data_IF_814607241376
#
_entry.id   IF_814607241376
#
_cell.length_a   1.000
_cell.length_b   1.000
_cell.length_c   1.000
_cell.angle_alpha   90.00
_cell.angle_beta   90.00
_cell.angle_gamma   90.00
#
_symmetry.space_group_name_H-M   'P 1'
#
loop_
_entity.id
_entity.type
_entity.pdbx_description
1 polymer ?
#
# COMPACT_ATOMS: atom_id res chain seq x y z
N UNK A 1 -5.77 9.87 -20.03
CA UNK A 1 -4.80 9.20 -20.00
C UNK A 1 -3.78 9.16 -20.98
N UNK A 2 -4.39 8.23 -21.60
CA UNK A 2 -3.19 8.02 -23.01
C UNK A 2 -2.95 9.10 -24.11
N UNK A 3 -3.97 10.19 -24.34
CA UNK A 3 -3.81 11.52 -25.07
C UNK A 3 -2.25 12.33 -23.98
N UNK A 4 -2.11 12.56 -22.70
CA UNK A 4 -1.51 12.81 -22.04
C UNK A 4 0.15 11.95 -22.49
N UNK A 5 -0.14 10.98 -22.59
CA UNK A 5 0.97 10.04 -22.38
C UNK A 5 1.37 10.51 -24.00
N UNK A 6 0.92 10.11 -24.96
CA UNK A 6 1.00 10.68 -26.38
C UNK A 6 2.21 11.65 -26.66
N UNK A 7 0.84 13.00 -25.77
CA UNK A 7 1.53 14.44 -26.00
C UNK A 7 2.74 15.24 -25.12
N UNK A 8 3.23 14.00 -24.15
CA UNK A 8 4.58 14.39 -23.50
C UNK A 8 5.56 13.71 -24.33
N UNK A 9 5.14 12.82 -25.15
CA UNK A 9 6.59 12.01 -25.51
C UNK A 9 6.87 13.09 -26.78
N UNK A 10 5.41 12.55 -27.69
CA UNK A 10 6.04 13.67 -28.73
C UNK A 10 6.24 15.10 -28.97
N UNK A 11 5.97 15.82 -27.80
CA UNK A 11 6.39 16.67 -27.56
C UNK A 11 7.65 16.90 -26.89
N UNK A 12 8.32 16.06 -26.67
CA UNK A 12 9.76 16.07 -26.19
C UNK A 12 10.32 15.22 -27.50
N UNK A 13 10.16 14.58 -27.94
CA UNK A 13 10.66 14.34 -29.76
C UNK A 13 10.62 15.42 -30.49
N UNK A 14 9.90 16.31 -30.35
CA UNK A 14 9.99 17.17 -31.27
C UNK A 14 10.81 18.41 -31.02
N UNK A 15 10.62 18.64 -29.55
CA UNK A 15 12.23 19.03 -29.31
C UNK A 15 13.26 18.92 -29.29
N UNK A 16 13.60 17.57 -29.66
CA UNK A 16 14.82 16.48 -29.73
C UNK A 16 15.36 16.41 -31.75
N UNK A 17 13.87 16.90 -32.45
CA UNK A 17 13.91 16.61 -33.57
C UNK A 17 14.83 18.13 -34.63
N UNK A 18 15.09 17.54 -35.74
CA UNK A 18 15.72 19.17 -36.52
C UNK A 18 14.11 20.14 -37.13
N UNK A 19 13.40 19.23 -36.94
CA UNK A 19 12.34 19.95 -38.00
C UNK A 19 10.92 19.05 -37.39
N UNK A 20 10.25 19.78 -38.06
CA UNK A 20 8.43 19.27 -37.50
C UNK A 20 8.42 17.80 -37.87
N UNK A 21 7.30 16.87 -36.91
CA UNK A 21 7.69 15.34 -37.26
C UNK A 21 6.98 15.12 -38.21
N UNK A 22 6.22 15.65 -39.16
CA UNK A 22 5.44 15.43 -40.07
C UNK A 22 6.47 15.64 -41.40
N UNK A 23 7.46 16.04 -41.01
CA UNK A 23 8.50 16.48 -42.41
C UNK A 23 9.48 15.54 -42.19
N UNK A 24 9.55 14.91 -41.74
CA UNK A 24 10.85 14.00 -41.25
C UNK A 24 11.43 12.87 -42.23
N UNK A 25 12.48 12.94 -42.92
CA UNK A 25 12.83 11.58 -43.25
C UNK A 25 12.99 10.59 -42.76
N UNK A 26 13.08 9.13 -43.49
CA UNK A 26 14.16 8.08 -42.87
C UNK A 26 15.17 8.24 -42.08
N UNK A 27 15.97 8.69 -42.52
CA UNK A 27 17.04 9.08 -41.94
C UNK A 27 17.09 9.59 -40.82
N UNK A 28 16.56 10.92 -41.09
CA UNK A 28 16.14 11.92 -39.80
C UNK A 28 15.30 11.33 -38.73
N UNK A 29 14.38 10.51 -38.68
CA UNK A 29 13.98 9.62 -37.86
C UNK A 29 14.62 9.04 -37.36
N UNK A 30 15.94 8.06 -38.20
CA UNK A 30 16.84 7.07 -37.28
C UNK A 30 17.42 7.97 -36.46
N UNK A 31 18.10 9.35 -36.32
CA UNK A 31 19.12 9.81 -36.05
C UNK A 31 17.78 10.31 -34.56
N UNK A 32 16.68 10.60 -35.05
CA UNK A 32 15.84 11.03 -33.66
C UNK A 32 15.98 9.52 -32.69
N UNK A 33 15.91 8.67 -32.93
CA UNK A 33 15.84 7.15 -32.15
C UNK A 33 17.22 7.44 -31.45
N UNK A 34 18.02 7.59 -32.47
CA UNK A 34 19.78 7.34 -31.71
C UNK A 34 19.47 8.45 -30.94
N UNK A 35 19.02 9.68 -30.78
CA UNK A 35 19.44 11.22 -29.74
C UNK A 35 18.44 10.50 -28.63
N UNK A 36 17.14 9.40 -28.94
CA UNK A 36 16.67 9.23 -27.44
C UNK A 36 17.23 7.68 -27.08
N UNK A 37 18.04 6.85 -27.66
CA UNK A 37 18.98 6.21 -26.59
C UNK A 37 20.09 6.55 -26.10
N UNK A 38 20.81 7.79 -26.67
CA UNK A 38 22.02 8.43 -26.09
C UNK A 38 20.92 8.99 -24.64
N UNK A 39 20.27 9.33 -25.02
CA UNK A 39 19.72 10.80 -23.87
C UNK A 39 18.93 9.73 -22.65
N UNK A 40 18.29 8.73 -22.86
CA UNK A 40 17.47 7.98 -21.65
C UNK A 40 18.32 7.07 -21.16
N UNK A 41 18.90 6.37 -20.43
CA UNK A 41 19.15 5.29 -19.63
C UNK A 41 18.22 4.20 -19.11
N UNK A 42 17.16 4.60 -19.22
CA UNK A 42 16.09 3.80 -18.79
C UNK A 42 15.35 3.15 -20.22
N UNK A 43 15.64 1.43 -20.25
CA UNK A 43 15.17 1.12 -21.43
C UNK A 43 13.58 1.20 -21.76
N UNK A 44 12.62 1.26 -20.29
CA UNK A 44 11.06 1.72 -20.39
C UNK A 44 10.97 2.87 -21.09
N UNK A 45 11.63 3.57 -20.70
CA UNK A 45 11.52 5.22 -21.44
C UNK A 45 11.96 5.19 -22.49
N UNK A 46 12.91 4.66 -23.01
CA UNK A 46 13.35 4.53 -24.61
C UNK A 46 12.21 3.70 -25.22
N UNK A 47 11.56 2.51 -25.06
CA UNK A 47 10.23 1.88 -25.35
C UNK A 47 9.07 2.66 -25.42
N UNK A 48 8.83 3.89 -24.66
CA UNK A 48 7.78 4.38 -24.68
C UNK A 48 8.23 5.43 -25.54
N UNK A 49 9.24 6.29 -25.92
CA UNK A 49 9.26 7.27 -26.77
C UNK A 49 9.59 6.54 -28.35
N UNK A 50 9.91 4.88 -28.42
CA UNK A 50 9.86 4.62 -29.65
C UNK A 50 8.06 4.20 -30.06
N UNK A 51 7.44 3.59 -28.73
CA UNK A 51 6.40 2.95 -29.27
C UNK A 51 5.15 4.71 -29.71
N UNK A 52 5.26 5.75 -29.00
CA UNK A 52 4.87 7.05 -29.10
C UNK A 52 5.13 7.40 -30.44
N UNK A 53 6.21 6.98 -30.98
CA UNK A 53 6.67 7.52 -32.55
C UNK A 53 6.11 6.77 -33.61
N UNK A 54 6.28 5.50 -33.08
CA UNK A 54 5.35 4.67 -34.42
C UNK A 54 3.86 4.82 -34.52
N UNK A 55 3.27 5.10 -33.25
CA UNK A 55 1.99 5.27 -33.07
C UNK A 55 1.43 6.65 -33.89
N UNK A 56 2.59 7.38 -33.67
CA UNK A 56 2.24 9.03 -34.45
C UNK A 56 2.13 8.91 -35.67
N UNK A 57 3.17 8.29 -36.03
CA UNK A 57 3.57 7.73 -37.66
C UNK A 57 2.35 6.77 -38.38
N UNK A 58 1.97 5.99 -37.53
CA UNK A 58 0.80 5.36 -38.12
C UNK A 58 -0.35 6.02 -38.02
N UNK A 59 -0.67 6.72 -37.04
CA UNK A 59 -2.01 7.97 -37.53
C UNK A 59 -1.60 8.93 -38.65
N UNK A 60 -0.28 9.13 -38.49
CA UNK A 60 -0.06 10.22 -39.57
C UNK A 60 -0.74 9.82 -41.04
N UNK A 61 -0.34 7.94 -41.33
CA UNK A 61 -0.74 7.47 -42.51
C UNK A 61 -2.19 7.22 -42.76
N UNK A 62 -2.35 6.98 -42.04
CA UNK A 62 -3.90 7.02 -41.92
C UNK A 62 -4.10 5.06 -42.00
N UNK A 63 -2.94 4.30 -41.20
CA UNK A 63 -3.38 3.06 -40.84
C UNK A 63 -4.08 3.11 -39.43
N UNK A 64 -4.98 1.90 -39.53
CA UNK A 64 -5.56 1.63 -38.44
C UNK A 64 -4.83 1.75 -37.49
N UNK A 65 -5.39 2.38 -36.31
CA UNK A 65 -4.62 2.47 -34.99
C UNK A 65 -4.52 0.75 -33.92
N UNK A 66 -5.22 0.29 -34.08
CA UNK A 66 -4.66 -1.03 -33.29
C UNK A 66 -4.32 -1.91 -34.52
N UNK A 67 -4.00 -1.96 -35.64
CA UNK A 67 -3.28 -2.98 -36.79
C UNK A 67 -1.61 -2.71 -36.43
N UNK A 68 -1.35 -4.07 -36.33
CA UNK A 68 0.45 -4.22 -35.78
C UNK A 68 1.29 -3.73 -37.42
N UNK A 69 0.59 -2.90 -38.45
CA UNK A 69 0.99 -2.39 -39.77
C UNK A 69 1.28 -0.80 -39.28
N UNK A 70 2.86 -0.80 -40.03
CA UNK A 70 3.29 0.54 -39.77
C UNK A 70 4.41 0.62 -41.00
N UNK A 71 4.31 2.24 -41.26
CA UNK A 71 5.00 2.65 -42.60
C UNK A 71 6.36 2.23 -42.50
N UNK A 72 6.94 2.11 -44.29
CA UNK A 72 8.32 1.88 -44.35
C UNK A 72 9.06 2.17 -43.05
N UNK A 73 8.90 3.96 -43.35
CA UNK A 73 9.83 5.00 -42.39
C UNK A 73 9.77 4.78 -41.04
N UNK A 74 9.15 3.86 -39.84
CA UNK A 74 9.15 3.40 -38.90
C UNK A 74 9.01 1.72 -38.51
N UNK A 75 8.62 1.20 -39.55
CA UNK A 75 8.62 -0.35 -39.41
C UNK A 75 9.93 -1.07 -38.69
N UNK A 76 11.23 -0.44 -39.07
CA UNK A 76 12.37 -0.96 -38.99
C UNK A 76 12.77 -0.66 -36.96
N UNK A 77 11.79 -0.17 -36.37
CA UNK A 77 12.09 0.29 -35.34
C UNK A 77 11.34 -0.52 -34.38
N UNK A 78 12.76 -1.59 -33.61
CA UNK A 78 12.58 -2.74 -32.99
C UNK A 78 12.00 -2.08 -31.61
N UNK A 79 10.26 -2.32 -30.82
CA UNK A 79 9.96 -1.74 -29.31
C UNK A 79 9.95 -3.18 -28.71
N UNK A 80 10.63 -4.39 -28.54
CA UNK A 80 10.21 -5.07 -27.96
C UNK A 80 11.50 -4.68 -26.64
N UNK A 81 11.40 -4.77 -25.71
CA UNK A 81 12.27 -4.81 -24.14
C UNK A 81 11.89 -6.47 -23.75
N UNK A 82 13.23 -6.72 -23.47
CA UNK A 82 13.45 -7.72 -23.14
C UNK A 82 13.49 -7.39 -21.13
N UNK A 83 11.95 -8.44 -21.14
CA UNK A 83 11.61 -8.00 -19.19
C UNK A 83 12.47 -8.63 -18.43
N UNK A 84 13.87 -8.48 -18.14
CA UNK A 84 14.68 -8.86 -17.76
C UNK A 84 15.13 -8.92 -15.96
N UNK A 85 14.26 -7.47 -16.00
CA UNK A 85 14.35 -7.34 -14.29
C UNK A 85 13.33 -8.18 -13.38
N UNK A 86 13.42 -9.21 -13.35
CA UNK A 86 12.77 -9.63 -12.11
C UNK A 86 13.64 -9.20 -10.97
N UNK A 87 12.71 -8.13 -10.05
CA UNK A 87 13.26 -7.37 -8.99
C UNK A 87 13.52 -8.68 -8.28
N UNK A 88 14.75 -8.44 -7.45
CA UNK A 88 15.95 -9.40 -6.76
C UNK A 88 15.07 -9.32 -5.40
N UNK A 89 14.54 -10.66 -4.59
CA UNK A 89 13.79 -10.80 -3.27
C UNK A 89 14.17 -9.38 -2.22
N UNK A 90 15.74 -8.97 -2.36
CA UNK A 90 16.07 -8.11 -1.39
C UNK A 90 15.28 -6.52 -1.30
N UNK A 91 14.82 -6.80 -2.83
CA UNK A 91 14.11 -5.25 -3.21
C UNK A 91 12.52 -5.42 -2.98
N UNK A 92 12.06 -6.20 -2.43
CA UNK A 92 10.31 -6.72 -2.03
C UNK A 92 10.45 -6.04 -0.69
N UNK A 93 9.14 -5.17 -0.26
CA UNK A 93 9.14 -4.94 1.27
C UNK A 93 8.77 -6.31 2.13
N UNK A 94 9.21 -6.80 3.25
CA UNK A 94 8.58 -7.55 3.82
C UNK A 94 7.57 -7.11 4.82
N UNK A 95 6.95 -7.87 5.31
CA UNK A 95 5.30 -7.97 5.82
C UNK A 95 6.07 -7.02 7.24
N UNK A 96 7.16 -7.35 8.17
CA UNK A 96 7.32 -6.78 9.39
C UNK A 96 7.88 -5.59 8.82
N UNK A 97 8.84 -4.63 7.49
CA UNK A 97 9.00 -3.47 7.14
C UNK A 97 7.36 -2.83 7.03
N UNK A 98 6.65 -3.41 6.72
CA UNK A 98 5.64 -2.42 6.34
C UNK A 98 4.95 -2.17 7.47
N UNK A 99 4.25 -3.25 8.66
CA UNK A 99 3.71 -3.22 9.84
C UNK A 99 4.55 -2.21 10.81
N UNK A 100 5.96 -2.26 10.85
CA UNK A 100 7.05 -0.98 11.21
C UNK A 100 6.67 0.38 10.84
N UNK A 101 6.36 0.47 9.14
CA UNK A 101 6.10 1.93 8.90
C UNK A 101 4.45 2.46 8.86
N UNK A 102 3.40 1.33 9.57
CA UNK A 102 2.04 1.75 9.91
C UNK A 102 2.56 2.06 11.35
N UNK A 103 3.19 1.33 12.04
CA UNK A 103 3.58 2.12 13.49
C UNK A 103 4.35 2.88 13.91
N UNK A 104 5.46 3.46 12.79
CA UNK A 104 6.30 4.90 12.94
C UNK A 104 4.93 5.95 12.14
N UNK A 105 3.92 5.64 11.75
CA UNK A 105 3.17 6.77 10.60
C UNK A 105 2.67 7.67 12.23
N UNK A 106 2.53 8.80 11.91
CA UNK A 106 2.30 9.51 12.87
C UNK A 106 0.83 10.08 13.19
N UNK A 107 0.35 10.01 12.20
CA UNK A 107 -1.58 10.35 11.92
C UNK A 107 -2.22 8.98 11.83
N UNK A 108 -3.42 9.08 12.45
CA UNK A 108 -4.45 8.00 12.42
C UNK A 108 -4.90 7.77 10.99
N UNK A 109 -4.62 8.72 10.10
CA UNK A 109 -5.15 8.36 8.56
C UNK A 109 -3.88 8.17 8.05
N UNK A 110 -2.67 8.20 7.93
CA UNK A 110 -1.19 7.92 7.78
C UNK A 110 -1.24 5.89 8.09
N UNK A 111 -1.12 5.42 9.48
CA UNK A 111 -1.39 4.64 9.90
C UNK A 111 -2.36 3.30 9.16
N UNK A 112 -3.69 3.76 9.02
CA UNK A 112 -4.57 3.05 8.00
C UNK A 112 -4.75 3.35 6.68
N UNK A 113 -4.08 4.20 6.22
CA UNK A 113 -3.86 4.19 4.64
C UNK A 113 -2.49 3.44 4.09
N UNK A 114 -1.30 3.59 4.90
CA UNK A 114 -0.51 2.10 4.49
C UNK A 114 -0.56 0.79 4.65
N UNK A 115 -1.31 0.65 5.78
CA UNK A 115 -2.14 -0.99 6.54
C UNK A 115 -2.86 -1.30 5.04
N UNK A 116 -3.59 0.02 5.08
CA UNK A 116 -4.95 -0.97 3.92
C UNK A 116 -4.47 -0.60 2.55
N UNK A 117 -3.40 0.17 2.35
CA UNK A 117 -2.68 0.05 0.90
C UNK A 117 -1.90 -1.27 0.49
N UNK A 118 -1.03 -1.82 1.49
CA UNK A 118 -0.90 -2.71 2.01
C UNK A 118 -1.63 -3.96 1.48
N UNK A 119 -2.74 -4.03 2.17
CA UNK A 119 -3.11 -4.92 2.63
C UNK A 119 -4.09 -5.57 1.65
N UNK A 120 -4.55 -4.36 0.97
CA UNK A 120 -5.74 -4.85 0.19
C UNK A 120 -5.17 -5.00 -1.30
N UNK A 121 -3.42 -4.63 -1.70
CA UNK A 121 -2.97 -4.25 -2.75
C UNK A 121 -3.41 -3.53 -4.01
N UNK A 122 -4.32 -2.47 -3.36
CA UNK A 122 -5.07 -1.57 -4.91
C UNK A 122 -4.20 -0.74 -5.62
N UNK A 123 -4.12 -0.54 -6.67
CA UNK A 123 -3.85 0.21 -7.51
C UNK A 123 -4.18 1.71 -6.81
N UNK A 124 -2.65 2.86 -6.62
CA UNK A 124 -2.94 4.38 -6.01
C UNK A 124 -4.29 5.07 -6.33
N UNK A 125 -4.38 4.57 -7.56
CA UNK A 125 -5.46 5.46 -8.40
C UNK A 125 -6.99 5.12 -7.73
N UNK A 126 -7.09 3.66 -7.70
CA UNK A 126 -7.71 2.98 -6.37
C UNK A 126 -8.18 3.11 -5.69
N UNK A 127 -6.97 3.46 -5.06
CA UNK A 127 -6.93 3.58 -3.32
C UNK A 127 -7.68 5.10 -2.85
N UNK A 128 -7.02 6.35 -4.01
CA UNK A 128 -7.28 7.14 -3.66
C UNK A 128 -8.26 8.04 -4.10
N UNK A 129 -9.75 6.76 -5.20
CA UNK A 129 -11.24 7.32 -5.33
C UNK A 129 -12.13 6.76 -4.34
N UNK A 130 -11.13 5.96 -3.57
CA UNK A 130 -11.65 5.08 -2.52
C UNK A 130 -12.90 6.21 -1.38
N UNK A 131 -14.89 6.14 -1.04
CA UNK A 131 -15.01 7.18 -0.37
C UNK A 131 -15.44 6.13 0.74
N UNK A 132 -15.96 6.85 1.72
CA UNK A 132 -16.51 6.43 3.04
C UNK A 132 -17.82 5.39 2.85
N UNK A 133 -18.28 5.61 2.01
CA UNK A 133 -19.35 4.50 1.74
C UNK A 133 -19.30 3.15 0.95
N UNK A 134 -17.66 3.14 0.80
CA UNK A 134 -16.79 1.69 -0.52
C UNK A 134 -16.38 1.12 1.27
N UNK A 135 -16.54 1.64 2.14
CA UNK A 135 -16.44 0.55 3.60
C UNK A 135 -17.19 0.08 4.15
N UNK A 136 -16.98 -1.39 3.77
CA UNK A 136 -18.35 -1.97 5.22
C UNK A 136 -17.63 -2.53 6.24
N UNK A 137 -17.65 -2.56 7.12
CA UNK A 137 -17.34 -3.42 8.54
C UNK A 137 -18.79 -4.28 8.22
N UNK A 138 -17.85 -5.55 8.69
CA UNK A 138 -18.64 -7.19 9.76
C UNK A 138 -17.85 -7.53 10.66
N UNK A 139 -18.19 -9.18 10.85
CA UNK A 139 -17.70 -9.86 11.72
C UNK A 139 -16.62 -10.12 11.86
N UNK A 140 -15.69 -10.33 10.66
CA UNK A 140 -14.62 -10.71 10.24
C UNK A 140 -13.21 -9.89 9.86
N UNK A 141 -13.65 -8.38 10.03
CA UNK A 141 -13.33 -7.14 9.32
C UNK A 141 -13.77 -6.29 9.05
N UNK A 142 -13.41 -5.93 7.40
CA UNK A 142 -13.88 -4.75 6.54
C UNK A 142 -14.11 -5.56 5.36
N UNK A 143 -14.76 -4.99 4.93
CA UNK A 143 -14.80 -5.17 2.89
C UNK A 143 -14.73 -4.15 2.17
N UNK A 144 -13.88 -3.26 1.41
CA UNK A 144 -13.97 -1.99 0.71
C UNK A 144 -14.18 -2.62 -0.85
N UNK A 145 -14.57 -2.13 -0.91
CA UNK A 145 -15.74 -1.46 -2.82
C UNK A 145 -14.73 -0.75 -3.57
N UNK A 146 -13.89 -1.35 -4.74
CA UNK A 146 -13.08 -0.72 -5.26
C UNK A 146 -13.26 -0.49 -6.87
N UNK A 147 -13.59 0.62 -7.63
CA UNK A 147 -13.53 0.55 -8.98
C UNK A 147 -12.26 0.88 -9.56
N UNK A 148 -11.97 0.09 -10.45
CA UNK A 148 -10.67 -0.31 -11.37
C UNK A 148 -11.15 -0.41 -13.00
N UNK A 149 -9.66 0.04 -13.56
CA UNK A 149 -9.80 -0.83 -15.21
C UNK A 149 -10.79 -1.82 -15.11
N UNK A 150 -10.84 -2.81 -14.15
CA UNK A 150 -11.56 -3.98 -14.68
C UNK A 150 -12.92 -4.34 -14.16
N UNK A 151 -13.27 -3.09 -13.75
CA UNK A 151 -14.52 -2.71 -13.15
C UNK A 151 -14.37 -2.54 -11.43
N UNK A 152 -15.32 -3.06 -11.32
CA UNK A 152 -15.71 -3.25 -9.48
C UNK A 152 -15.44 -4.49 -8.79
N UNK A 153 -14.54 -4.42 -7.71
CA UNK A 153 -14.10 -6.00 -6.95
C UNK A 153 -14.16 -5.65 -5.83
N UNK A 154 -14.64 -6.83 -4.62
CA UNK A 154 -14.64 -6.35 -3.50
C UNK A 154 -13.46 -6.87 -2.80
N UNK A 155 -12.96 -6.19 -1.75
CA UNK A 155 -11.68 -6.42 -1.32
C UNK A 155 -11.53 -6.69 0.13
N UNK A 156 -11.30 -7.90 1.12
CA UNK A 156 -11.13 -8.18 2.08
C UNK A 156 -10.49 -7.49 3.36
N UNK A 157 -10.13 -7.25 4.30
CA UNK A 157 -9.44 -6.50 5.16
C UNK A 157 -9.56 -6.95 6.34
N UNK A 158 -8.85 -7.70 7.27
CA UNK A 158 -8.34 -7.97 8.21
C UNK A 158 -7.40 -7.41 9.10
N UNK A 159 -5.98 -7.52 8.90
CA UNK A 159 -5.40 -6.99 10.00
C UNK A 159 -5.26 -5.48 9.75
N UNK A 160 -4.88 -4.79 8.54
CA UNK A 160 -5.56 -3.25 8.55
C UNK A 160 -6.82 -2.54 8.83
N UNK A 161 -7.71 -3.40 9.57
CA UNK A 161 -9.32 -3.30 9.90
C UNK A 161 -9.49 -2.56 11.61
N UNK A 162 -8.64 -2.54 12.53
CA UNK A 162 -8.17 -1.45 13.51
C UNK A 162 -7.41 -0.13 13.44
N UNK A 163 -6.84 -0.28 12.49
CA UNK A 163 -6.66 1.39 11.76
C UNK A 163 -7.46 1.98 11.17
N UNK A 164 -8.01 1.57 10.51
CA UNK A 164 -9.52 1.83 9.34
C UNK A 164 -10.50 2.02 10.25
N UNK A 165 -10.74 1.73 11.19
CA UNK A 165 -11.99 1.65 12.38
C UNK A 165 -11.88 2.97 12.90
N UNK A 166 -10.66 3.06 13.63
CA UNK A 166 -10.10 4.26 14.16
C UNK A 166 -10.21 5.35 13.16
N UNK A 167 -9.48 5.14 12.31
CA UNK A 167 -9.53 6.71 11.05
C UNK A 167 -10.83 7.25 10.74
N UNK A 168 -11.63 6.25 10.18
CA UNK A 168 -13.10 6.53 10.10
C UNK A 168 -13.84 6.73 10.85
N UNK A 169 -13.57 6.97 12.40
CA UNK A 169 -14.44 7.10 13.17
C UNK A 169 -13.93 8.92 13.72
N UNK A 170 -12.84 9.31 13.51
CA UNK A 170 -12.41 10.55 13.58
C UNK A 170 -12.10 11.10 11.98
N UNK A 171 -12.73 11.13 11.34
CA UNK A 171 -12.62 11.45 9.99
C UNK A 171 -13.55 12.35 9.81
N UNK A 172 -12.95 13.77 9.39
CA UNK A 172 -13.19 15.08 9.68
C UNK A 172 -14.41 15.28 8.47
N UNK A 173 -14.95 14.41 7.75
CA UNK A 173 -16.74 14.06 7.47
C UNK A 173 -17.24 12.92 7.35
N UNK A 174 -16.78 12.65 8.48
CA UNK A 174 -17.62 10.98 8.84
C UNK A 174 -18.88 10.71 8.41
N UNK A 175 -19.88 12.02 8.49
CA UNK A 175 -21.16 12.02 8.00
C UNK A 175 -21.59 11.99 6.96
N UNK A 176 -20.28 12.24 6.13
CA UNK A 176 -20.45 12.34 4.60
C UNK A 176 -20.23 11.06 3.95
N UNK A 177 -21.24 10.10 3.52
CA UNK A 177 -20.99 8.66 2.53
C UNK A 177 -19.88 9.05 1.27
N UNK A 178 -20.18 10.43 0.60
CA UNK A 178 -20.26 10.59 -0.71
C UNK A 178 -18.34 11.39 -0.52
N UNK A 179 -17.88 11.51 0.87
CA UNK A 179 -16.32 11.56 0.80
C UNK A 179 -15.25 10.83 0.91
N UNK A 180 -14.16 11.26 0.06
CA UNK A 180 -13.28 10.56 0.11
C UNK A 180 -12.63 9.98 1.26
N UNK A 181 -12.45 8.80 1.19
CA UNK A 181 -11.62 7.94 2.39
C UNK A 181 -10.13 9.08 3.31
N UNK A 182 -9.60 8.85 1.78
CA UNK A 182 -8.07 9.40 2.31
C UNK A 182 -8.50 11.17 1.94
N UNK A 183 -8.41 11.99 3.25
CA UNK A 183 -8.39 13.56 3.40
C UNK A 183 -6.85 14.35 3.38
N UNK A 184 -6.87 15.47 3.08
CA UNK A 184 -5.47 16.18 3.78
C UNK A 184 -5.80 16.23 5.24
N UNK A 185 -4.63 16.31 5.99
CA UNK A 185 -5.13 17.09 7.55
C UNK A 185 -4.63 17.92 7.69
N UNK A 186 -3.55 18.77 6.78
CA UNK A 186 -3.35 19.76 7.02
C UNK A 186 -3.83 21.17 6.80
N UNK A 187 -3.53 22.30 7.07
CA UNK A 187 -4.80 23.17 7.55
C UNK A 187 -5.02 23.64 5.59
N UNK A 188 -3.68 24.16 4.96
CA UNK A 188 -4.42 24.71 3.40
C UNK A 188 -5.26 23.90 2.81
N UNK A 189 -5.36 22.67 2.64
CA UNK A 189 -6.03 21.37 1.86
C UNK A 189 -7.10 20.18 3.27
N UNK A 190 -7.06 21.22 4.13
CA UNK A 190 -8.15 20.43 5.28
C UNK A 190 -9.04 19.87 4.28
N UNK A 191 -9.21 18.23 4.47
CA UNK A 191 -11.00 17.92 4.21
C UNK A 191 -10.84 17.66 2.76
N UNK A 192 -10.00 17.98 1.89
CA UNK A 192 -9.61 17.63 0.35
C UNK A 192 -8.91 16.37 -0.08
N UNK A 193 -9.61 15.56 -0.51
CA UNK A 193 -9.08 14.23 -1.01
C UNK A 193 -7.17 14.46 -0.81
N UNK A 194 -6.82 13.20 -0.95
CA UNK A 194 -5.14 13.24 -1.32
C UNK A 194 -4.65 12.70 -2.56
N UNK A 195 -3.87 13.57 -2.85
CA UNK A 195 -3.08 13.40 -4.69
C UNK A 195 -2.07 12.81 -4.39
N UNK A 196 -1.93 12.09 -5.55
CA UNK A 196 -0.76 10.87 -5.62
C UNK A 196 0.43 11.66 -5.11
N UNK A 197 1.01 12.59 -5.58
CA UNK A 197 2.23 13.58 -4.57
C UNK A 197 2.22 13.18 -3.16
N UNK A 198 0.91 13.91 -2.37
CA UNK A 198 0.82 13.64 -0.96
C UNK A 198 1.02 12.03 -0.78
N UNK A 199 0.13 10.82 -1.53
CA UNK A 199 0.48 9.85 -0.72
C UNK A 199 2.14 9.01 -1.18
N UNK A 200 2.83 9.64 -1.75
CA UNK A 200 4.28 8.98 -1.82
C UNK A 200 4.60 9.68 -0.80
N UNK A 201 4.03 11.02 -0.13
CA UNK A 201 5.20 11.64 0.68
C UNK A 201 4.69 11.15 2.10
N UNK A 202 3.42 10.55 2.46
CA UNK A 202 2.73 9.83 3.45
C UNK A 202 3.99 8.40 3.61
N UNK A 203 4.22 7.67 2.49
CA UNK A 203 4.74 6.11 2.24
C UNK A 203 6.24 6.57 2.62
N UNK A 204 6.90 7.96 1.83
CA UNK A 204 8.43 7.62 2.20
C UNK A 204 8.71 8.69 3.29
N UNK A 205 7.92 9.37 4.17
CA UNK A 205 8.06 9.89 5.63
C UNK A 205 7.68 8.63 6.53
N UNK A 206 7.09 7.61 6.32
CA UNK A 206 6.98 6.32 6.91
C UNK A 206 8.01 5.87 7.03
N UNK A 207 8.65 5.32 5.59
CA UNK A 207 9.54 4.68 5.73
C UNK A 207 11.10 5.25 5.82
N UNK A 208 10.97 6.17 6.49
CA UNK A 208 12.21 6.60 6.65
C UNK A 208 12.00 6.80 8.24
N UNK A 209 10.95 7.38 9.00
CA UNK A 209 10.66 7.21 10.15
C UNK A 209 10.80 5.34 10.65
N UNK A 210 10.67 4.53 10.15
CA UNK A 210 10.88 2.69 10.72
C UNK A 210 11.72 2.44 10.28
N UNK A 211 13.03 3.00 9.61
CA UNK A 211 14.25 3.19 9.13
C UNK A 211 14.32 2.18 7.92
N UNK A 212 13.34 1.98 7.16
CA UNK A 212 13.21 1.30 5.62
C UNK A 212 13.98 1.61 4.79
N UNK A 213 15.69 1.19 4.17
CA UNK A 213 16.08 1.76 3.34
C UNK A 213 15.61 1.18 1.99
N UNK A 214 14.72 0.44 1.89
CA UNK A 214 14.23 0.18 0.48
C UNK A 214 13.21 1.39 0.03
N UNK A 215 13.21 0.80 -1.49
CA UNK A 215 12.46 2.01 -2.46
C UNK A 215 10.53 1.46 -2.22
N UNK A 216 10.63 2.99 -1.52
CA UNK A 216 8.86 2.45 -0.67
C UNK A 216 8.33 3.41 -1.52
N UNK A 217 7.45 2.68 -2.57
CA UNK A 217 6.42 3.57 -3.34
C UNK A 217 4.45 2.72 -3.37
N UNK A 218 3.38 3.20 -3.90
CA UNK A 218 2.41 2.06 -3.71
C UNK A 218 2.56 1.42 -4.30
N UNK A 219 3.42 1.04 -5.97
CA UNK A 219 3.34 -0.31 -6.86
C UNK A 219 4.00 -1.24 -5.77
N UNK A 220 5.46 -0.27 -4.92
CA UNK A 220 6.36 -1.26 -4.44
C UNK A 220 5.26 -2.09 -3.07
N UNK A 221 4.67 -1.46 -2.59
CA UNK A 221 3.80 -1.96 -1.78
C UNK A 221 2.42 -3.28 -2.45
N UNK A 222 1.86 -2.94 -3.21
CA UNK A 222 1.03 -3.71 -4.03
C UNK A 222 1.97 -5.33 -4.81
N UNK A 223 3.46 -4.78 -4.66
CA UNK A 223 4.13 -5.74 -5.58
C UNK A 223 4.51 -6.95 -4.48
N UNK A 224 5.16 -6.17 -3.36
CA UNK A 224 5.19 -7.23 -1.95
C UNK A 224 3.58 -8.23 -1.13
N UNK A 225 2.26 -7.44 -1.52
CA UNK A 225 1.36 -8.24 -1.26
C UNK A 225 1.00 -9.25 -2.03
N UNK A 226 0.95 -9.04 -3.50
CA UNK A 226 1.68 -10.09 -4.14
C UNK A 226 2.19 -11.23 -4.40
N UNK A 227 3.72 -10.81 -3.92
CA UNK A 227 4.62 -11.70 -3.76
C UNK A 227 4.09 -12.72 -2.33
N UNK A 228 3.70 -11.96 -1.56
CA UNK A 228 3.37 -12.44 -0.19
C UNK A 228 1.66 -13.85 -0.22
N UNK A 229 1.37 -12.80 -1.58
CA UNK A 229 0.09 -13.93 -1.41
C UNK A 229 0.19 -15.33 -2.62
N UNK A 230 1.33 -14.66 -3.14
CA UNK A 230 1.71 -15.79 -4.76
C UNK A 230 1.42 -17.30 -3.93
N UNK A 231 2.00 -17.68 -3.09
CA UNK A 231 2.04 -19.12 -2.58
C UNK A 231 0.89 -19.61 -1.32
N UNK A 232 -0.19 -18.75 -1.47
CA UNK A 232 -1.14 -18.42 -0.86
C UNK A 232 -2.49 -18.83 -1.83
N UNK A 233 -2.50 -18.33 -2.39
CA UNK A 233 -4.00 -17.78 -3.67
C UNK A 233 -3.11 -18.70 -4.62
N UNK A 234 -4.42 -19.11 -5.49
CA UNK A 234 -4.07 -19.80 -6.91
C UNK A 234 -4.59 -18.64 -7.88
N UNK A 235 -3.77 -18.56 -9.28
CA UNK A 235 -3.60 -17.72 -9.81
C UNK A 235 -5.27 -16.80 -10.36
N UNK A 236 -5.90 -17.69 -10.80
CA UNK A 236 -7.08 -17.13 -10.60
C UNK A 236 -7.99 -16.14 -9.44
N UNK A 237 -7.09 -16.45 -8.07
CA UNK A 237 -7.96 -15.57 -6.92
C UNK A 237 -6.73 -14.61 -6.85
N UNK A 238 -5.74 -14.72 -7.59
CA UNK A 238 -4.67 -13.69 -7.22
C UNK A 238 -5.43 -12.23 -8.51
N UNK A 239 -5.90 -13.44 -9.37
CA UNK A 239 -6.50 -12.20 -10.62
C UNK A 239 -7.72 -11.65 -10.27
N UNK A 240 -8.40 -12.24 -9.68
CA UNK A 240 -10.08 -11.49 -8.81
C UNK A 240 -8.79 -10.23 -7.83
N UNK A 241 -8.47 -10.75 -7.22
CA UNK A 241 -7.75 -9.80 -5.65
C UNK A 241 -7.25 -8.74 -6.35
N UNK A 242 -6.00 -8.74 -7.17
CA UNK A 242 -5.85 -7.80 -7.70
C UNK A 242 -6.26 -6.90 -9.27
N UNK A 243 -7.88 -7.60 -9.24
CA UNK A 243 -8.24 -6.29 -10.59
C UNK A 243 -6.95 -6.77 -11.89
N UNK A 244 -7.08 -8.10 -11.92
CA UNK A 244 -6.11 -8.50 -13.66
C UNK A 244 -7.38 -9.11 -14.41
N UNK A 245 -7.02 -9.42 -15.45
CA UNK A 245 -7.91 -9.91 -15.97
C UNK A 245 -7.60 -11.37 -15.53
N UNK A 246 -9.15 -12.10 -16.05
CA UNK A 246 -9.13 -13.50 -15.80
C UNK A 246 -7.65 -14.29 -17.18
N UNK A 247 -7.11 -15.15 -16.68
CA UNK A 247 -6.01 -15.64 -17.53
C UNK A 247 -5.18 -15.08 -18.69
N UNK A 248 -4.27 -13.65 -17.89
CA UNK A 248 -3.17 -12.62 -17.95
C UNK A 248 -2.03 -13.29 -17.60
N UNK A 249 -1.37 -12.94 -18.11
CA UNK A 249 -0.01 -13.29 -17.35
C UNK A 249 0.56 -13.10 -16.14
N UNK A 250 0.02 -11.64 -15.85
CA UNK A 250 0.22 -11.07 -14.39
C UNK A 250 0.83 -11.89 -13.49
N UNK A 251 0.12 -13.43 -12.51
CA UNK A 251 0.04 -13.88 -11.66
C UNK A 251 1.90 -14.68 -12.03
N UNK A 252 2.07 -14.93 -13.54
CA UNK A 252 3.14 -16.00 -13.25
C UNK A 252 4.39 -14.86 -13.14
N UNK A 253 4.18 -13.77 -12.97
CA UNK A 253 5.14 -13.00 -12.16
C UNK A 253 5.99 -12.79 -10.83
N UNK A 254 4.86 -13.39 -10.33
CA UNK A 254 4.71 -14.04 -8.63
C UNK A 254 5.02 -15.10 -8.87
N UNK A 255 4.19 -16.16 -8.68
CA UNK A 255 3.85 -17.29 -9.06
C UNK A 255 5.84 -17.86 -9.39
N UNK A 256 6.76 -18.26 -8.60
CA UNK A 256 7.77 -19.20 -9.00
C UNK A 256 7.43 -20.28 -8.05
N UNK A 257 6.99 -21.47 -9.14
CA UNK A 257 6.65 -22.97 -8.47
C UNK A 257 7.87 -23.55 -9.01
N UNK A 258 8.10 -24.13 -7.60
CA UNK A 258 9.66 -24.93 -7.23
C UNK A 258 9.11 -26.32 -7.81
N UNK A 259 9.50 -27.06 -7.24
CA UNK A 259 9.21 -28.50 -7.38
C UNK A 259 8.65 -28.94 -6.22
N UNK A 260 9.27 -28.10 -4.83
CA UNK A 260 9.23 -28.37 -3.87
C UNK A 260 7.97 -27.72 -3.19
N UNK A 261 7.49 -26.57 -4.26
CA UNK A 261 5.79 -26.35 -4.11
C UNK A 261 4.54 -27.27 -4.53
N UNK A 262 5.42 -27.99 -5.46
CA UNK A 262 4.06 -29.33 -6.17
C UNK A 262 4.37 -30.03 -5.10
N UNK A 263 5.55 -30.70 -4.46
CA UNK A 263 5.69 -31.69 -3.76
C UNK A 263 4.54 -31.49 -2.27
N UNK A 264 5.05 -29.97 -2.03
CA UNK A 264 4.57 -29.76 -0.66
C UNK A 264 2.52 -29.50 -0.98
N UNK A 265 2.01 -29.33 -1.91
CA UNK A 265 0.80 -29.67 -2.19
C UNK A 265 0.32 -31.12 -2.74
N UNK A 266 1.12 -32.16 -2.78
CA UNK A 266 0.98 -33.33 -3.20
C UNK A 266 0.83 -33.89 -1.70
N UNK A 267 1.65 -33.13 -0.52
CA UNK A 267 1.98 -33.81 0.73
C UNK A 267 1.23 -33.42 1.35
N UNK A 268 0.46 -32.09 1.17
CA UNK A 268 -0.66 -31.70 1.96
C UNK A 268 -2.26 -32.12 1.43
N UNK A 269 -1.89 -32.95 0.41
CA UNK A 269 -3.55 -33.90 -0.14
C UNK A 269 -3.55 -34.94 0.70
N UNK A 270 -2.53 -36.05 0.90
CA UNK A 270 -2.05 -36.79 1.72
C UNK A 270 -2.00 -36.86 3.18
N UNK A 271 -2.39 -35.30 3.53
CA UNK A 271 -2.18 -34.55 5.08
C UNK A 271 -0.77 -35.10 5.52
N UNK A 272 0.31 -35.25 4.82
CA UNK A 272 1.74 -35.08 5.51
C UNK A 272 2.00 -33.84 5.85
N UNK A 273 2.18 -32.86 7.09
CA UNK A 273 2.50 -31.84 7.45
C UNK A 273 4.16 -31.82 7.03
N UNK A 274 4.53 -30.74 6.08
CA UNK A 274 5.28 -29.95 5.69
C UNK A 274 5.45 -29.16 6.58
N UNK A 275 6.02 -29.11 7.98
CA UNK A 275 6.86 -28.14 8.79
C UNK A 275 7.38 -27.23 8.09
N UNK A 276 7.65 -25.99 7.20
CA UNK A 276 8.26 -25.07 7.46
C UNK A 276 8.21 -23.78 8.13
N UNK A 277 9.19 -24.06 9.10
CA UNK A 277 9.44 -22.62 9.95
C UNK A 277 10.09 -21.69 8.52
N UNK A 278 9.09 -21.15 7.81
CA UNK A 278 9.52 -19.87 6.40
C UNK A 278 8.97 -18.86 7.00
N UNK A 279 9.38 -18.15 7.27
CA UNK A 279 8.58 -16.90 7.44
C UNK A 279 7.67 -16.81 8.96
N UNK A 280 8.37 -14.96 9.63
CA UNK A 280 7.06 -14.80 10.44
C UNK A 280 5.44 -14.52 9.80
N UNK A 281 4.46 -15.48 9.67
CA UNK A 281 3.35 -14.97 9.30
C UNK A 281 3.32 -13.90 10.86
N UNK A 282 2.41 -13.08 9.78
CA UNK A 282 2.15 -12.24 10.78
C UNK A 282 0.39 -11.75 10.99
N UNK A 283 0.25 -13.00 12.10
CA UNK A 283 -1.02 -12.88 12.57
C UNK A 283 -1.73 -11.79 13.05
N UNK A 284 -3.18 -11.48 13.31
CA UNK A 284 -3.40 -10.61 14.17
C UNK A 284 -3.00 -11.23 15.58
N UNK A 285 -3.26 -10.33 16.62
CA UNK A 285 -2.92 -10.23 18.01
C UNK A 285 -4.28 -10.65 18.78
N UNK A 286 -4.95 -11.72 19.02
CA UNK A 286 -5.92 -12.04 20.01
C UNK A 286 -5.72 -11.90 21.02
N UNK A 287 -6.30 -11.15 22.08
CA UNK A 287 -6.13 -10.64 23.23
C UNK A 287 -6.17 -11.35 24.23
N UNK A 288 -5.79 -12.31 24.74
CA UNK A 288 -5.60 -13.21 26.35
C UNK A 288 -6.78 -13.10 27.37
N UNK A 289 -6.85 -11.79 27.42
CA UNK A 289 -7.82 -11.29 28.47
C UNK A 289 -9.73 -11.47 27.77
N UNK A 290 -9.46 -10.86 27.01
CA UNK A 290 -11.61 -10.04 26.45
C UNK A 290 -11.33 -10.98 24.50
N UNK A 291 -10.56 -11.58 24.17
CA UNK A 291 -10.67 -12.25 22.97
C UNK A 291 -10.93 -11.34 21.66
N UNK A 292 -10.52 -10.34 21.72
CA UNK A 292 -10.59 -9.22 21.07
C UNK A 292 -9.13 -9.50 20.05
N UNK A 293 -9.64 -9.70 18.31
CA UNK A 293 -8.11 -9.33 17.70
C UNK A 293 -7.73 -8.08 17.62
N UNK A 294 -6.32 -7.54 17.24
CA UNK A 294 -5.59 -6.96 17.34
C UNK A 294 -4.82 -6.16 16.29
N UNK A 295 -4.13 -5.50 15.33
CA UNK A 295 -3.34 -5.47 14.12
C UNK A 295 -1.99 -6.01 14.91
N UNK A 296 -0.94 -6.63 14.06
CA UNK A 296 0.17 -7.01 14.48
C UNK A 296 0.73 -6.33 14.81
N UNK A 297 1.32 -4.86 14.84
CA UNK A 297 1.73 -4.17 15.31
C UNK A 297 1.48 -3.63 17.45
N UNK A 298 0.27 -4.04 17.35
CA UNK A 298 -0.59 -3.81 18.72
C UNK A 298 0.16 -3.60 19.57
N UNK A 299 0.79 -2.78 20.60
CA UNK A 299 1.22 -2.80 21.91
C UNK A 299 0.36 -3.24 22.84
N UNK A 300 -0.89 -2.53 22.84
CA UNK A 300 -2.10 -2.87 23.91
C UNK A 300 -3.22 -3.27 23.14
N UNK A 301 -4.33 -3.95 24.18
CA UNK A 301 -5.33 -4.25 23.14
C UNK A 301 -6.20 -3.12 22.85
N UNK A 302 -7.26 -3.19 21.89
CA UNK A 302 -7.60 -1.67 21.94
C UNK A 302 -9.05 -1.95 22.15
N UNK A 303 -9.42 -2.80 22.96
CA UNK A 303 -10.74 -2.95 23.75
C UNK A 303 -10.41 -3.11 25.36
N UNK A 304 -9.85 -3.46 26.09
CA UNK A 304 -9.28 -3.62 27.53
C UNK A 304 -8.07 -3.14 27.99
N UNK A 305 -7.08 -2.29 26.68
CA UNK A 305 -5.99 -2.08 27.35
C UNK A 305 -4.74 -2.71 27.80
N UNK A 306 -5.10 -4.39 27.52
CA UNK A 306 -3.70 -5.19 28.07
C UNK A 306 -2.76 -5.11 27.20
N UNK A 307 -1.24 -4.90 27.86
CA UNK A 307 -0.37 -4.97 26.72
C UNK A 307 -0.38 -6.44 25.92
N UNK A 308 0.08 -6.59 24.88
CA UNK A 308 0.08 -7.83 24.34
C UNK A 308 1.69 -7.49 23.60
N UNK A 309 2.66 -6.43 23.52
CA UNK A 309 3.80 -6.59 23.04
C UNK A 309 4.92 -6.75 24.61
N UNK A 310 5.39 -7.64 24.42
CA UNK A 310 6.47 -7.44 25.42
C UNK A 310 7.67 -6.63 25.88
N UNK A 311 7.97 -5.99 24.83
CA UNK A 311 8.67 -5.07 24.80
C UNK A 311 8.09 -3.63 25.40
N UNK A 312 6.44 -3.63 24.94
CA UNK A 312 6.16 -2.27 25.82
C UNK A 312 5.60 -2.74 27.01
N UNK A 313 5.54 -4.30 27.77
CA UNK A 313 5.15 -5.03 29.02
C UNK A 313 6.53 -4.22 29.57
N UNK A 314 7.72 -4.63 29.41
CA UNK A 314 8.76 -4.16 30.15
C UNK A 314 9.08 -2.50 30.01
N UNK A 315 8.63 -1.42 29.08
CA UNK A 315 8.80 -0.74 29.20
C UNK A 315 7.45 0.29 29.33
N UNK A 316 6.04 -0.46 29.84
CA UNK A 316 5.35 -0.07 30.71
C UNK A 316 5.57 -0.42 32.22
N UNK A 317 6.56 -1.48 32.63
CA UNK A 317 7.10 -2.24 34.39
C UNK A 317 7.87 -0.89 34.34
N UNK A 318 8.55 -0.67 33.60
CA UNK A 318 10.07 0.28 33.75
C UNK A 318 9.36 2.31 34.11
N UNK A 319 7.92 2.26 33.19
CA UNK A 319 7.53 3.65 33.30
C UNK A 319 6.89 3.59 34.85
N UNK A 320 5.84 2.12 35.25
CA UNK A 320 5.29 2.29 36.47
C UNK A 320 6.80 2.35 37.68
N UNK A 321 7.62 1.50 37.37
CA UNK A 321 8.81 1.27 38.36
C UNK A 321 9.19 3.30 38.27
N UNK A 322 9.20 3.72 37.24
CA UNK A 322 9.85 4.80 37.34
C UNK A 322 8.92 6.21 37.87
N UNK A 323 7.59 5.96 37.82
CA UNK A 323 6.52 6.48 38.51
C UNK A 323 6.56 6.33 40.10
N UNK A 324 6.77 5.11 40.73
CA UNK A 324 6.71 5.10 41.98
C UNK A 324 8.16 5.49 42.41
N UNK A 325 8.88 5.17 41.96
CA UNK A 325 10.15 6.47 42.56
C UNK A 325 10.21 7.39 42.82
N UNK A 326 9.50 8.22 41.70
CA UNK A 326 8.85 9.76 41.84
C UNK A 326 7.82 9.72 42.53
N UNK A 327 7.17 8.72 43.14
CA UNK A 327 6.29 9.17 45.00
C UNK A 327 7.39 8.82 45.45
N UNK A 328 7.46 10.34 46.10
CA UNK A 328 8.20 9.87 47.66
C UNK A 328 7.16 9.56 48.97
N UNK A 329 7.48 8.92 50.03
CA UNK A 329 6.67 8.94 51.05
C UNK A 329 5.56 10.31 51.66
N UNK A 330 6.37 11.18 51.60
CA UNK A 330 5.56 12.90 51.96
C UNK A 330 4.38 13.18 50.74
N UNK A 331 4.46 12.51 49.29
CA UNK A 331 3.68 12.33 47.98
C UNK A 331 2.21 11.71 48.35
N UNK A 332 3.09 10.37 48.45
CA UNK A 332 1.87 9.19 49.42
C UNK A 332 0.61 9.46 50.38
N UNK A 333 1.76 10.06 51.41
CA UNK A 333 1.07 10.74 52.37
C UNK A 333 -0.17 11.68 51.89
N UNK A 334 0.17 12.98 51.65
CA UNK A 334 -0.68 14.01 51.16
C UNK A 334 -1.95 13.28 50.32
N UNK A 335 -1.50 12.39 48.88
CA UNK A 335 -2.51 12.09 48.22
C UNK A 335 -3.72 11.13 49.34
N UNK A 336 -3.11 10.17 49.93
CA UNK A 336 -3.88 9.39 51.41
C UNK A 336 -4.67 9.99 52.10
N UNK A 337 -4.39 11.40 52.44
CA UNK A 337 -5.03 12.31 53.43
C UNK A 337 -6.38 12.92 52.08
N UNK A 338 -5.82 13.50 51.12
CA UNK A 338 -6.68 13.92 50.45
C UNK A 338 -7.82 12.79 50.07
N UNK A 339 -7.30 11.54 49.91
CA UNK A 339 -8.35 11.03 49.72
C UNK A 339 -9.13 10.74 50.51
N UNK A 340 -8.70 10.50 51.57
CA UNK A 340 -9.38 9.79 53.35
C UNK A 340 -10.25 11.16 53.35
N UNK A 341 -9.77 12.44 53.12
CA UNK A 341 -10.51 13.40 53.36
C UNK A 341 -11.66 13.76 52.57
N UNK A 342 -11.69 13.29 50.83
CA UNK A 342 -12.78 13.18 50.01
C UNK A 342 -13.68 12.04 50.55
N UNK A 343 -13.28 11.39 50.52
CA UNK A 343 -13.96 9.56 51.28
C UNK A 343 -15.17 10.12 52.45
N UNK A 344 -14.34 11.04 53.17
CA UNK A 344 -14.89 11.13 54.40
C UNK A 344 -16.16 12.11 54.43
N UNK A 345 -15.58 13.12 53.19
CA UNK A 345 -16.62 13.44 52.95
C UNK A 345 -17.96 13.47 52.00
N UNK A 346 -17.79 12.30 51.23
CA UNK A 346 -18.95 11.87 50.61
C UNK A 346 -19.28 10.87 52.15
N UNK A 347 -18.98 10.10 52.35
CA UNK A 347 -19.80 9.32 53.81
C UNK A 347 -20.11 10.49 54.79
N UNK A 348 -19.84 11.53 55.22
CA UNK A 348 -20.67 12.58 55.62
C UNK A 348 -21.96 12.99 54.83
N UNK A 349 -21.59 13.51 53.55
CA UNK A 349 -22.53 13.74 53.19
C UNK A 349 -23.81 12.59 52.80
N UNK A 350 -24.13 11.58 53.09
CA UNK A 350 -24.71 10.46 53.30
C UNK A 350 -25.24 10.37 54.60
N UNK A 351 -24.77 10.85 55.71
CA UNK A 351 -25.42 10.36 56.94
C UNK A 351 -25.94 11.90 57.50
N UNK A 352 -26.42 12.96 56.35
CA UNK A 352 -27.63 14.15 57.08
C UNK A 352 -28.85 13.47 55.99
N UNK A 353 -28.58 12.54 55.06
CA UNK A 353 -30.45 12.68 54.49
C UNK A 353 -31.18 11.90 55.50
#
# INVERSE_FOLDING_TARGET
ARVIFYLNRLSTLAKLASKDLDRLSKEEIKSLVIAVERRYSNENSRHDFKVALKKFYQWLHGYEWDSKEYPSMVRWIKTTVRNCKKKLPEEILSEEEVWRMVKAAKNLRDKAFIGVLYESGCRIGEMLSLKLKNVIFDDYGAVIIVHGKTGYRRVRLVASVPHLAVWVSYHPRQDEPEAPLWVSIGTMNHGKGLDYSAARKILRDAARRAGVRKRVNPHALRHARATHLASKLTEAQMCEFFGWTQGSDMPATYVHLSGRDVDKAILSIYGKVVDEREGEEVRVKTCPRCGKENPPDAEYCMRCRMVLDERAAVEAERRERELLELITEDVLERLIEEKIKHVLKECCLNVTQ
#
